data_IF_588325308896
#
_entry.id   IF_588325308896
#
_cell.length_a   1.000
_cell.length_b   1.000
_cell.length_c   1.000
_cell.angle_alpha   90.00
_cell.angle_beta   90.00
_cell.angle_gamma   90.00
#
_symmetry.space_group_name_H-M   'P 1'
#
loop_
_entity.id
_entity.type
_entity.pdbx_description
1 polymer ?
#
# COMPACT_ATOMS: atom_id res chain seq x y z
N UNK A 1 46.86 -32.53 -26.09
CA UNK A 1 47.54 -33.31 -24.55
C UNK A 1 46.12 -33.13 -23.47
N UNK A 2 45.96 -33.86 -22.13
CA UNK A 2 44.32 -33.54 -21.73
C UNK A 2 44.87 -34.11 -20.20
N UNK A 3 44.08 -33.32 -19.32
CA UNK A 3 44.60 -33.48 -17.85
C UNK A 3 43.64 -35.14 -17.56
N UNK A 4 44.35 -35.58 -16.57
CA UNK A 4 44.23 -36.65 -16.05
C UNK A 4 44.18 -37.23 -14.17
N UNK A 5 42.94 -37.63 -13.81
CA UNK A 5 43.10 -37.31 -12.10
C UNK A 5 43.32 -38.97 -11.60
N UNK A 6 44.49 -39.41 -11.42
CA UNK A 6 44.92 -40.94 -10.87
C UNK A 6 44.96 -40.75 -9.64
N UNK A 7 44.14 -41.98 -9.15
CA UNK A 7 43.86 -41.93 -8.04
C UNK A 7 45.02 -43.27 -6.59
N UNK A 8 45.81 -43.26 -5.81
CA UNK A 8 46.42 -44.14 -5.24
C UNK A 8 46.43 -44.07 -3.63
N UNK A 9 45.29 -44.88 -2.94
CA UNK A 9 44.76 -45.12 -2.10
C UNK A 9 43.83 -44.42 -2.05
N UNK A 10 43.85 -43.23 -0.86
CA UNK A 10 43.17 -42.51 -0.47
C UNK A 10 43.20 -41.04 -1.37
N UNK A 11 44.43 -41.32 -1.98
CA UNK A 11 44.80 -39.48 -2.48
C UNK A 11 44.84 -39.83 -4.24
N UNK A 12 44.07 -38.45 -4.55
CA UNK A 12 44.00 -37.89 -5.83
C UNK A 12 45.49 -37.52 -5.93
N UNK A 13 45.83 -37.52 -7.53
CA UNK A 13 46.45 -36.88 -8.66
C UNK A 13 46.19 -36.48 -9.42
N UNK A 14 46.78 -34.76 -9.92
CA UNK A 14 46.23 -34.28 -11.18
C UNK A 14 47.34 -34.59 -12.05
N UNK A 15 47.79 -35.17 -13.28
CA UNK A 15 48.88 -35.13 -14.34
C UNK A 15 48.17 -34.63 -15.55
N UNK A 16 49.43 -34.13 -16.52
CA UNK A 16 49.42 -33.81 -17.65
C UNK A 16 49.69 -34.89 -18.58
N UNK A 17 49.15 -34.81 -19.12
CA UNK A 17 49.01 -36.59 -20.10
C UNK A 17 49.19 -36.14 -22.15
N UNK A 18 50.03 -36.74 -22.61
CA UNK A 18 49.93 -36.35 -23.87
C UNK A 18 49.93 -38.18 -24.84
N UNK A 19 49.39 -37.53 -25.61
CA UNK A 19 48.88 -38.62 -26.41
C UNK A 19 50.23 -38.14 -27.96
N UNK A 20 50.99 -39.39 -27.56
CA UNK A 20 51.88 -39.44 -28.92
C UNK A 20 51.37 -40.67 -30.06
N UNK A 21 51.96 -40.91 -31.27
CA UNK A 21 52.30 -42.02 -32.18
C UNK A 21 53.49 -42.77 -31.94
N UNK A 22 53.53 -43.98 -31.69
CA UNK A 22 55.40 -44.82 -31.59
C UNK A 22 55.70 -44.66 -33.54
N UNK A 23 56.69 -45.25 -34.02
CA UNK A 23 57.08 -44.93 -35.30
C UNK A 23 56.88 -46.35 -36.19
N UNK A 24 55.82 -47.31 -35.81
CA UNK A 24 54.89 -48.07 -35.61
C UNK A 24 53.74 -47.96 -36.26
N UNK A 25 53.23 -46.55 -35.76
CA UNK A 25 51.80 -45.42 -35.57
C UNK A 25 50.78 -46.09 -35.04
N UNK A 26 51.18 -46.88 -33.95
CA UNK A 26 50.65 -46.51 -32.48
C UNK A 26 49.99 -45.52 -32.06
N UNK A 27 49.11 -45.36 -31.55
CA UNK A 27 48.99 -43.73 -30.57
C UNK A 27 48.97 -44.99 -28.96
N UNK A 28 50.01 -43.76 -28.33
CA UNK A 28 50.58 -44.21 -26.95
C UNK A 28 50.32 -43.43 -25.82
N UNK A 29 50.11 -43.19 -24.37
CA UNK A 29 50.09 -42.07 -23.73
C UNK A 29 51.30 -41.97 -22.93
N UNK A 30 51.71 -40.96 -22.38
CA UNK A 30 52.90 -40.46 -22.20
C UNK A 30 52.71 -39.48 -20.81
N UNK A 31 52.82 -39.66 -19.66
CA UNK A 31 52.84 -38.71 -18.39
C UNK A 31 53.96 -37.81 -19.02
N UNK A 32 53.51 -36.38 -19.10
CA UNK A 32 54.31 -35.41 -19.26
C UNK A 32 54.69 -34.41 -17.49
N UNK A 33 53.87 -34.03 -17.02
CA UNK A 33 53.60 -33.84 -15.46
C UNK A 33 52.75 -34.33 -14.52
N UNK A 34 53.23 -33.90 -13.42
CA UNK A 34 52.11 -34.51 -11.86
C UNK A 34 52.06 -33.12 -11.94
N UNK A 35 51.24 -32.55 -11.62
CA UNK A 35 50.35 -31.17 -11.16
C UNK A 35 50.23 -31.23 -9.41
N UNK A 36 50.24 -32.37 -9.22
CA UNK A 36 50.47 -32.74 -7.31
C UNK A 36 48.81 -32.83 -6.88
N UNK A 37 48.78 -32.99 -5.63
CA UNK A 37 47.70 -33.57 -5.06
C UNK A 37 46.59 -33.16 -4.94
N UNK A 38 45.19 -33.65 -5.43
CA UNK A 38 44.26 -32.85 -5.89
C UNK A 38 43.54 -31.81 -5.09
N UNK A 39 43.39 -32.45 -3.59
CA UNK A 39 43.39 -31.81 -2.36
C UNK A 39 44.13 -30.57 -1.76
N UNK A 40 45.26 -30.11 -2.36
CA UNK A 40 46.68 -29.09 -1.91
C UNK A 40 46.77 -28.28 -2.74
N UNK A 41 45.95 -27.99 -4.07
CA UNK A 41 46.58 -27.60 -5.24
C UNK A 41 45.25 -26.31 -5.87
N UNK A 42 44.39 -25.90 -4.97
CA UNK A 42 43.21 -25.28 -5.29
C UNK A 42 44.06 -23.51 -5.13
N UNK A 43 44.51 -23.00 -4.55
CA UNK A 43 45.11 -21.71 -4.84
C UNK A 43 46.62 -21.73 -5.82
N UNK A 44 47.57 -22.25 -6.01
CA UNK A 44 48.64 -22.20 -6.99
C UNK A 44 48.36 -22.60 -8.05
N UNK A 45 47.21 -23.31 -7.86
CA UNK A 45 46.38 -24.02 -10.03
C UNK A 45 45.98 -22.75 -10.41
N UNK A 46 44.91 -22.10 -9.30
CA UNK A 46 44.60 -21.02 -10.18
C UNK A 46 44.91 -19.89 -10.50
N UNK A 47 46.23 -19.90 -10.20
CA UNK A 47 47.53 -18.72 -10.73
C UNK A 47 47.97 -19.54 -11.43
N UNK A 48 48.28 -20.51 -12.02
CA UNK A 48 48.83 -21.35 -12.68
C UNK A 48 47.82 -21.19 -14.22
N UNK A 49 46.73 -21.64 -14.07
CA UNK A 49 45.48 -21.61 -15.16
C UNK A 49 44.90 -19.86 -15.54
N UNK A 50 45.28 -18.98 -14.53
CA UNK A 50 45.46 -17.95 -14.81
C UNK A 50 46.68 -17.51 -15.84
N UNK A 51 47.89 -17.53 -15.47
CA UNK A 51 48.85 -17.77 -16.71
C UNK A 51 48.85 -18.19 -17.93
N UNK A 52 48.49 -19.70 -17.69
CA UNK A 52 48.17 -20.08 -19.48
C UNK A 52 47.17 -19.88 -20.10
N UNK A 53 45.81 -18.74 -19.28
CA UNK A 53 44.90 -17.98 -20.23
C UNK A 53 45.66 -16.68 -20.55
N UNK A 54 46.93 -16.20 -19.90
CA UNK A 54 47.78 -15.00 -20.00
C UNK A 54 48.61 -15.42 -21.75
N UNK A 55 49.10 -15.94 -21.42
CA UNK A 55 49.92 -16.68 -22.27
C UNK A 55 49.83 -17.47 -23.39
N UNK A 56 48.39 -17.78 -23.48
CA UNK A 56 47.46 -18.61 -24.92
C UNK A 56 46.82 -17.26 -25.58
N UNK A 57 46.65 -16.30 -25.28
CA UNK A 57 46.45 -14.77 -25.45
C UNK A 57 44.79 -14.98 -25.67
N UNK A 58 44.03 -15.76 -24.78
CA UNK A 58 42.93 -15.43 -24.67
C UNK A 58 43.04 -14.67 -23.35
N UNK A 59 42.50 -13.19 -24.25
CA UNK A 59 41.75 -12.09 -22.70
C UNK A 59 41.09 -13.34 -21.91
N UNK A 60 40.76 -13.11 -20.86
CA UNK A 60 39.97 -14.23 -19.98
C UNK A 60 38.36 -13.05 -20.20
N UNK A 61 37.69 -14.25 -20.96
CA UNK A 61 36.41 -13.88 -21.02
C UNK A 61 35.97 -13.75 -20.08
N UNK A 62 35.46 -13.65 -19.03
CA UNK A 62 34.84 -13.64 -17.81
C UNK A 62 33.89 -14.57 -18.29
N UNK A 63 34.17 -15.86 -17.63
CA UNK A 63 32.78 -16.92 -18.21
C UNK A 63 31.33 -16.31 -17.36
N UNK A 64 30.29 -16.24 -18.00
CA UNK A 64 29.62 -15.50 -17.34
C UNK A 64 29.27 -17.18 -16.24
N UNK A 65 29.92 -16.64 -14.60
CA UNK A 65 28.91 -16.66 -14.09
C UNK A 65 27.80 -16.81 -14.07
N UNK A 66 27.02 -17.58 -14.91
CA UNK A 66 25.52 -17.58 -14.94
C UNK A 66 25.29 -17.47 -13.28
N UNK A 67 25.24 -15.89 -12.41
CA UNK A 67 24.88 -15.83 -11.51
C UNK A 67 23.39 -15.52 -11.66
N UNK A 68 22.82 -16.58 -11.24
CA UNK A 68 21.50 -16.71 -11.21
C UNK A 68 21.35 -15.85 -10.97
N UNK A 69 19.84 -14.79 -12.00
CA UNK A 69 19.86 -13.68 -11.63
C UNK A 69 18.91 -13.34 -10.60
N UNK A 70 19.67 -12.12 -9.71
CA UNK A 70 19.54 -11.68 -8.60
C UNK A 70 18.10 -11.61 -8.59
N UNK A 71 17.19 -13.02 -8.33
CA UNK A 71 15.59 -12.76 -8.43
C UNK A 71 15.21 -12.02 -6.62
N UNK A 72 15.14 -10.95 -6.66
CA UNK A 72 15.01 -10.24 -5.62
C UNK A 72 13.32 -9.86 -5.63
N UNK A 73 12.52 -10.58 -4.42
CA UNK A 73 10.85 -10.26 -4.70
C UNK A 73 10.79 -8.68 -4.51
N UNK A 74 10.56 -8.00 -4.49
CA UNK A 74 9.84 -6.79 -4.12
C UNK A 74 8.52 -6.67 -3.68
N UNK A 75 8.45 -5.56 -2.76
CA UNK A 75 7.26 -5.39 -2.65
C UNK A 75 5.79 -5.68 -2.78
N UNK A 76 4.90 -6.41 -3.17
CA UNK A 76 3.76 -6.77 -3.52
C UNK A 76 2.79 -5.75 -2.66
N UNK A 77 2.33 -4.12 -2.62
CA UNK A 77 1.72 -3.37 -2.38
C UNK A 77 0.25 -3.34 -3.41
N UNK A 78 -0.65 -3.47 -2.40
CA UNK A 78 -1.69 -2.70 -3.19
C UNK A 78 -2.06 -1.67 -3.60
N UNK A 79 -2.92 -1.76 -4.74
CA UNK A 79 -2.85 -0.62 -5.68
C UNK A 79 -4.78 -0.15 -6.20
N UNK A 80 -5.50 -1.16 -6.14
CA UNK A 80 -6.47 -1.26 -7.47
C UNK A 80 -7.24 -0.28 -6.70
N UNK A 81 -7.62 -0.76 -5.06
CA UNK A 81 -8.20 -0.14 -4.14
C UNK A 81 -8.38 1.79 -4.04
N UNK A 82 -6.74 1.54 -3.82
CA UNK A 82 -6.01 2.84 -3.26
C UNK A 82 -6.17 3.72 -4.21
N UNK A 83 -6.43 3.68 -5.63
CA UNK A 83 -5.62 4.00 -6.51
C UNK A 83 -7.24 5.25 -7.25
N UNK A 84 -8.28 3.89 -7.28
CA UNK A 84 -9.82 4.02 -7.14
C UNK A 84 -10.22 5.18 -6.71
N UNK A 85 -10.31 4.97 -5.17
CA UNK A 85 -10.21 6.01 -4.63
C UNK A 85 -9.83 7.19 -4.59
N UNK A 86 -8.75 7.25 -4.88
CA UNK A 86 -7.70 8.47 -5.12
C UNK A 86 -8.11 9.56 -6.65
N UNK A 87 -8.96 8.42 -7.43
CA UNK A 87 -9.48 9.33 -9.11
C UNK A 87 -10.54 9.82 -8.33
N UNK A 88 -11.61 8.86 -7.54
CA UNK A 88 -13.01 9.51 -7.26
C UNK A 88 -12.69 10.84 -6.26
N UNK A 89 -12.05 10.46 -5.16
CA UNK A 89 -11.84 12.00 -4.48
C UNK A 89 -11.29 13.13 -5.57
N UNK A 90 -10.69 12.95 -6.61
CA UNK A 90 -10.30 14.15 -7.65
C UNK A 90 -11.88 14.06 -8.46
N UNK A 91 -11.95 13.17 -9.04
CA UNK A 91 -13.58 13.65 -9.69
C UNK A 91 -14.06 14.05 -9.22
N UNK A 92 -15.16 13.81 -7.72
CA UNK A 92 -15.53 14.36 -6.43
C UNK A 92 -15.48 15.92 -5.99
N UNK A 93 -14.04 16.26 -6.66
CA UNK A 93 -13.59 17.73 -6.40
C UNK A 93 -13.36 17.97 -5.34
N UNK A 94 -12.76 16.87 -3.88
CA UNK A 94 -12.37 17.27 -2.88
C UNK A 94 -10.77 17.77 -2.53
N UNK A 95 -10.39 17.72 -4.13
CA UNK A 95 -9.32 18.64 -4.12
C UNK A 95 -9.09 19.99 -4.05
N UNK A 96 -10.61 20.42 -3.59
CA UNK A 96 -11.22 21.96 -2.99
C UNK A 96 -10.27 22.29 -1.72
N UNK A 97 -10.16 21.16 -1.16
CA UNK A 97 -10.11 21.26 0.33
C UNK A 97 -8.64 21.62 0.50
N UNK A 98 -7.76 21.54 -0.45
CA UNK A 98 -6.41 22.31 -0.13
C UNK A 98 -6.17 23.89 -0.11
N UNK A 99 -7.38 24.25 -0.63
CA UNK A 99 -7.59 25.69 -0.47
C UNK A 99 -8.08 26.46 0.96
N UNK A 100 -9.03 25.80 1.58
CA UNK A 100 -8.99 25.69 3.00
C UNK A 100 -7.89 25.75 3.72
N UNK A 101 -6.82 25.10 3.92
CA UNK A 101 -6.20 24.78 4.94
C UNK A 101 -5.06 25.98 4.27
N UNK A 102 -4.51 26.34 2.67
CA UNK A 102 -3.63 26.80 2.70
C UNK A 102 -3.61 28.41 3.43
N UNK A 103 -4.40 28.92 4.20
CA UNK A 103 -4.21 30.10 5.55
C UNK A 103 -4.02 29.74 6.29
N UNK A 104 -3.77 28.05 6.73
CA UNK A 104 -2.94 27.64 8.01
C UNK A 104 -1.45 27.59 8.04
N UNK A 105 -0.90 28.08 9.07
CA UNK A 105 0.51 28.39 9.16
C UNK A 105 1.30 26.80 8.97
N UNK A 106 0.44 25.79 8.67
CA UNK A 106 1.24 24.40 8.35
C UNK A 106 2.17 24.25 7.35
N UNK A 107 3.16 23.83 7.48
CA UNK A 107 4.09 23.42 6.31
C UNK A 107 3.97 21.96 6.20
N UNK A 108 2.77 21.46 6.03
CA UNK A 108 2.48 19.77 6.23
C UNK A 108 1.30 20.28 5.67
N UNK A 109 1.27 19.47 4.12
CA UNK A 109 -0.40 19.44 3.15
C UNK A 109 -1.24 18.46 3.97
N UNK A 110 -2.21 19.34 5.30
CA UNK A 110 -3.57 19.26 5.81
C UNK A 110 -4.28 18.14 4.97
N UNK A 111 -4.74 18.53 3.24
CA UNK A 111 -5.60 17.73 2.34
C UNK A 111 -5.25 16.42 2.68
N UNK A 112 -3.55 16.11 1.72
CA UNK A 112 -3.12 14.92 1.97
C UNK A 112 -3.40 14.03 2.45
N UNK A 113 -2.96 14.72 3.82
CA UNK A 113 -2.91 14.15 5.28
C UNK A 113 -4.70 13.56 5.29
N UNK A 114 -5.71 14.33 5.77
CA UNK A 114 -6.75 13.99 5.13
C UNK A 114 -7.12 12.61 4.33
N UNK A 115 -6.93 12.93 2.92
CA UNK A 115 -7.27 12.11 1.94
C UNK A 115 -6.47 10.54 2.81
N UNK A 116 -5.43 10.29 3.10
CA UNK A 116 -4.77 9.43 3.49
C UNK A 116 -5.73 8.50 4.43
N UNK A 117 -6.34 9.53 5.82
CA UNK A 117 -6.81 8.73 6.87
C UNK A 117 -7.80 8.27 6.28
N UNK A 118 -8.84 9.16 5.49
CA UNK A 118 -10.59 8.41 4.67
C UNK A 118 -10.12 7.48 4.21
N UNK A 119 -9.34 7.51 3.37
CA UNK A 119 -9.07 6.15 2.30
C UNK A 119 -8.36 5.09 3.02
N UNK A 120 -7.61 5.20 4.19
CA UNK A 120 -7.22 3.71 4.93
C UNK A 120 -8.69 4.20 5.77
N UNK A 121 -9.39 4.52 6.28
CA UNK A 121 -10.85 4.22 6.62
C UNK A 121 -11.94 3.62 5.40
N UNK A 122 -11.55 3.56 4.66
CA UNK A 122 -12.74 3.41 3.43
C UNK A 122 -11.78 1.77 2.82
N UNK A 123 -10.64 1.54 2.89
CA UNK A 123 -10.03 0.05 2.64
C UNK A 123 -9.80 -0.41 3.91
N UNK A 124 -9.01 -0.37 4.82
CA UNK A 124 -8.70 -0.94 6.28
C UNK A 124 -8.70 -0.16 6.86
N UNK A 125 -9.53 -0.11 8.11
CA UNK A 125 -9.85 0.69 8.88
C UNK A 125 -9.19 0.69 10.38
N UNK A 126 -8.36 1.04 10.70
CA UNK A 126 -7.10 1.08 11.58
C UNK A 126 -6.85 2.51 12.55
N UNK A 127 -6.09 2.35 13.42
CA UNK A 127 -6.62 3.84 14.13
C UNK A 127 -5.06 4.89 13.48
N UNK A 128 -5.00 6.12 14.20
CA UNK A 128 -3.77 6.76 13.31
C UNK A 128 -2.22 6.00 13.55
N UNK A 129 -2.17 5.32 14.22
CA UNK A 129 -0.99 5.05 14.51
C UNK A 129 -0.81 3.72 13.35
N UNK A 130 -1.99 2.69 13.61
CA UNK A 130 -1.94 1.82 12.20
C UNK A 130 -2.37 2.36 10.56
N UNK A 131 -2.74 3.65 10.42
CA UNK A 131 -2.29 4.64 9.19
C UNK A 131 -0.76 4.20 8.91
N UNK A 132 0.22 4.48 9.97
CA UNK A 132 1.44 4.07 9.51
C UNK A 132 2.19 2.62 8.73
N UNK A 133 1.35 1.67 9.38
CA UNK A 133 1.73 0.60 9.20
C UNK A 133 1.08 -0.06 8.07
N UNK A 134 -0.37 0.66 7.54
CA UNK A 134 -0.60 0.43 6.37
C UNK A 134 -0.48 1.31 5.36
N UNK A 135 0.51 2.47 5.37
CA UNK A 135 0.97 2.98 4.63
C UNK A 135 2.31 2.26 3.90
N UNK A 136 2.58 1.57 5.09
CA UNK A 136 3.82 0.77 3.87
C UNK A 136 3.48 -0.85 3.48
N UNK A 137 2.04 -0.95 3.42
CA UNK A 137 0.95 -1.95 2.60
C UNK A 137 0.68 -1.66 1.19
N UNK A 138 0.44 -0.27 1.13
CA UNK A 138 0.07 0.18 -0.06
C UNK A 138 0.52 1.13 -0.46
N UNK A 139 0.31 1.23 -2.32
CA UNK A 139 0.88 2.29 -2.66
C UNK A 139 0.15 3.17 -2.98
N UNK A 140 0.21 4.08 -2.62
CA UNK A 140 -0.58 5.72 -2.84
C UNK A 140 -0.08 6.99 -4.37
N UNK A 141 -0.51 7.02 -4.90
CA UNK A 141 -0.76 8.23 -5.90
C UNK A 141 -0.47 9.23 -4.99
N UNK A 142 0.49 10.55 -5.69
CA UNK A 142 0.00 11.19 -5.18
C UNK A 142 0.71 12.44 -3.84
N UNK A 143 1.05 10.84 -3.20
CA UNK A 143 1.31 11.17 -1.47
C UNK A 143 2.91 10.88 -1.80
N UNK A 144 4.32 11.32 -1.07
CA UNK A 144 5.34 10.86 -0.80
C UNK A 144 5.17 9.92 0.74
N UNK A 145 4.97 9.12 0.81
CA UNK A 145 4.44 7.74 1.83
C UNK A 145 5.36 8.01 3.43
N UNK A 146 7.18 8.15 3.14
CA UNK A 146 7.93 7.83 3.72
C UNK A 146 8.47 9.55 4.64
N UNK A 147 7.52 10.42 4.42
CA UNK A 147 7.53 11.95 4.96
C UNK A 147 6.40 11.98 6.22
N UNK A 148 5.43 11.28 6.46
CA UNK A 148 4.34 11.13 7.52
C UNK A 148 4.41 10.52 8.49
N UNK A 149 4.26 11.11 9.32
CA UNK A 149 4.65 10.90 10.96
C UNK A 149 3.29 11.09 11.26
N UNK A 150 3.16 10.16 12.66
CA UNK A 150 1.93 9.96 13.25
C UNK A 150 1.35 11.75 14.11
N UNK A 151 2.70 12.11 14.15
CA UNK A 151 1.85 13.70 14.93
C UNK A 151 1.44 14.63 13.55
N UNK A 152 1.84 14.71 12.22
CA UNK A 152 1.20 15.50 11.19
C UNK A 152 -0.19 14.71 10.89
N UNK A 153 -0.49 13.40 11.27
CA UNK A 153 -1.40 13.12 11.21
C UNK A 153 -3.04 13.40 12.52
N UNK A 154 -2.23 13.60 13.83
CA UNK A 154 -2.96 14.24 15.05
C UNK A 154 -2.97 15.62 14.49
N UNK A 155 -1.84 16.78 14.12
CA UNK A 155 -2.21 18.20 13.68
C UNK A 155 -3.45 18.37 12.97
N UNK A 156 -2.86 17.27 11.70
CA UNK A 156 -4.24 17.39 10.32
C UNK A 156 -5.51 17.34 11.15
N UNK A 157 -5.98 16.77 12.19
CA UNK A 157 -7.27 16.83 12.92
C UNK A 157 -7.70 18.47 13.68
N UNK A 158 -6.73 18.46 14.25
CA UNK A 158 -6.81 20.04 14.82
C UNK A 158 -6.68 20.75 13.65
N UNK A 159 -6.54 21.23 12.46
CA UNK A 159 -6.93 21.69 11.59
C UNK A 159 -7.96 22.19 11.01
N UNK A 160 -8.13 20.29 10.80
CA UNK A 160 -9.88 19.75 10.31
C UNK A 160 -10.93 20.96 11.35
N UNK A 161 -10.16 20.18 12.39
CA UNK A 161 -11.74 20.95 13.62
C UNK A 161 -11.62 22.87 13.54
N UNK A 162 -10.16 23.47 13.28
CA UNK A 162 -10.16 24.63 13.10
C UNK A 162 -11.10 25.45 11.95
N UNK A 163 -11.32 24.74 11.18
CA UNK A 163 -11.59 24.99 9.60
C UNK A 163 -13.27 24.34 9.54
N UNK A 164 -13.29 24.06 10.47
CA UNK A 164 -15.17 23.31 10.76
C UNK A 164 -15.69 23.43 9.38
N UNK A 165 -16.25 25.04 9.78
CA UNK A 165 -17.07 25.67 8.79
C UNK A 165 -16.76 25.73 7.56
N UNK A 166 -15.48 25.91 6.75
CA UNK A 166 -15.00 26.28 5.64
C UNK A 166 -15.06 25.02 5.26
N UNK A 167 -14.76 23.65 5.56
CA UNK A 167 -14.75 22.15 5.20
C UNK A 167 -16.06 22.18 5.05
N UNK A 168 -17.24 22.43 5.98
CA UNK A 168 -18.60 21.63 5.56
C UNK A 168 -19.24 22.49 4.39
N UNK A 169 -19.21 23.91 4.13
CA UNK A 169 -19.25 24.64 2.82
C UNK A 169 -18.96 24.03 1.75
N UNK A 170 -17.29 23.48 1.38
CA UNK A 170 -16.80 23.06 0.46
C UNK A 170 -17.61 21.38 0.34
N UNK A 171 -17.72 20.86 1.20
CA UNK A 171 -18.45 19.12 1.10
C UNK A 171 -19.81 19.30 1.06
N UNK A 172 -20.87 20.60 1.62
CA UNK A 172 -21.95 20.75 1.26
C UNK A 172 -22.02 20.81 -0.45
N UNK A 173 -20.91 21.90 -0.68
CA UNK A 173 -21.16 22.45 -1.96
C UNK A 173 -21.32 21.16 -2.93
N UNK A 174 -20.28 20.22 -2.76
CA UNK A 174 -19.98 19.41 -3.85
C UNK A 174 -20.62 18.20 -3.42
N UNK A 175 -21.60 18.16 -2.97
CA UNK A 175 -22.84 16.93 -2.23
C UNK A 175 -23.73 17.36 -2.98
N UNK A 176 -24.07 18.66 -2.93
CA UNK A 176 -25.40 19.24 -3.60
C UNK A 176 -26.37 18.98 -4.69
N UNK A 177 -24.97 19.29 -5.86
CA UNK A 177 -25.52 18.04 -7.52
C UNK A 177 -26.15 16.92 -6.96
N UNK A 178 -25.23 16.28 -6.55
CA UNK A 178 -25.30 14.58 -6.67
C UNK A 178 -26.73 14.35 -5.58
N UNK A 179 -27.08 15.34 -4.85
CA UNK A 179 -28.26 15.40 -3.98
C UNK A 179 -29.70 15.62 -5.13
N UNK A 180 -30.60 14.49 -5.99
CA UNK A 180 -31.91 15.03 -6.93
C UNK A 180 -32.73 15.74 -5.93
N UNK A 181 -33.16 16.81 -7.04
CA UNK A 181 -33.62 18.04 -6.24
C UNK A 181 -35.41 17.39 -6.31
N UNK A 182 -35.40 16.68 -6.66
CA UNK A 182 -36.65 16.04 -6.97
C UNK A 182 -36.70 14.75 -5.59
N UNK A 183 -36.06 14.89 -4.38
CA UNK A 183 -36.29 14.52 -3.36
C UNK A 183 -37.73 14.42 -2.62
N UNK A 184 -38.46 13.18 -2.47
CA UNK A 184 -39.81 12.65 -1.93
C UNK A 184 -39.51 12.61 -0.55
N UNK A 185 -38.67 12.16 -0.08
CA UNK A 185 -38.03 11.81 1.20
C UNK A 185 -36.97 12.35 1.80
N UNK A 186 -36.49 12.40 2.47
CA UNK A 186 -35.17 12.69 3.66
C UNK A 186 -35.31 11.68 4.68
N UNK A 187 -34.46 10.58 5.03
CA UNK A 187 -34.22 10.08 5.87
C UNK A 187 -33.20 10.75 6.87
N UNK A 188 -33.97 10.87 8.19
CA UNK A 188 -32.72 11.82 8.95
C UNK A 188 -32.89 10.79 10.15
N UNK A 189 -31.71 10.35 10.48
CA UNK A 189 -31.43 9.27 11.89
C UNK A 189 -30.28 10.19 12.63
N UNK A 190 -30.84 10.28 13.71
CA UNK A 190 -30.26 10.56 15.12
C UNK A 190 -29.36 9.15 15.64
N UNK A 191 -28.33 8.94 15.85
CA UNK A 191 -27.54 8.28 16.56
C UNK A 191 -26.45 9.33 17.48
N UNK A 192 -27.12 8.58 19.02
CA UNK A 192 -25.85 8.74 20.22
C UNK A 192 -24.73 8.21 19.97
N UNK A 193 -23.40 8.65 19.76
CA UNK A 193 -22.08 8.09 19.79
C UNK A 193 -21.96 8.08 21.46
N UNK A 194 -21.81 7.74 22.60
CA UNK A 194 -20.85 7.96 23.77
C UNK A 194 -19.53 7.42 23.57
N UNK A 195 -18.54 8.03 24.30
CA UNK A 195 -17.38 7.70 24.55
C UNK A 195 -17.19 8.00 25.60
N UNK A 196 -16.44 6.95 26.35
CA UNK A 196 -16.46 6.76 27.67
C UNK A 196 -14.62 6.90 28.19
N UNK A 197 -13.76 7.52 29.02
CA UNK A 197 -12.41 7.36 28.92
C UNK A 197 -12.22 7.12 30.67
N UNK A 198 -11.67 6.00 30.78
CA UNK A 198 -10.85 5.23 31.67
C UNK A 198 -9.64 6.15 32.70
N UNK A 199 -9.36 7.15 32.27
CA UNK A 199 -8.23 7.67 32.98
C UNK A 199 -8.64 8.81 33.90
N UNK A 200 -8.08 9.05 34.91
CA UNK A 200 -8.85 10.33 35.34
C UNK A 200 -7.11 10.93 35.48
N UNK A 201 -6.75 12.07 35.76
CA UNK A 201 -6.07 12.92 35.49
C UNK A 201 -7.12 13.92 36.26
N UNK A 202 -5.70 14.42 37.45
CA UNK A 202 -5.60 15.49 38.82
C UNK A 202 -5.90 17.20 38.08
N UNK A 203 -6.67 17.30 38.74
CA UNK A 203 -7.71 19.06 38.41
C UNK A 203 -8.25 18.94 36.52
N UNK A 204 -8.60 17.70 36.53
CA UNK A 204 -9.44 17.47 35.47
C UNK A 204 -10.56 18.55 35.21
N UNK A 205 -11.51 19.72 34.06
CA UNK A 205 -12.31 19.97 33.80
C UNK A 205 -13.50 18.75 33.69
N UNK A 206 -13.30 17.44 33.20
CA UNK A 206 -13.80 16.44 33.13
C UNK A 206 -14.98 16.00 35.12
N UNK A 207 -13.72 16.07 35.72
CA UNK A 207 -14.65 16.30 37.27
C UNK A 207 -15.97 16.72 37.69
N UNK A 208 -16.05 17.76 36.62
CA UNK A 208 -17.24 18.35 37.06
C UNK A 208 -18.55 18.59 36.34
N UNK A 209 -18.59 17.72 35.25
CA UNK A 209 -18.86 17.37 34.61
C UNK A 209 -19.49 15.85 34.04
N UNK A 210 -19.36 14.89 34.99
CA UNK A 210 -19.99 13.65 35.35
C UNK A 210 -21.47 13.22 35.15
N UNK A 211 -21.37 12.41 33.83
CA UNK A 211 -22.97 11.32 33.70
C UNK A 211 -23.16 10.99 34.69
N UNK A 212 -24.69 11.24 34.88
CA UNK A 212 -25.20 10.01 36.44
C UNK A 212 -24.91 8.94 36.39
N UNK A 213 -24.41 8.24 36.01
CA UNK A 213 -23.76 6.70 35.80
C UNK A 213 -22.39 6.73 36.26
N UNK A 214 -21.81 8.12 36.99
CA UNK A 214 -20.38 8.30 37.51
C UNK A 214 -19.53 8.32 36.66
N UNK A 215 -19.56 8.72 35.09
CA UNK A 215 -18.38 8.47 33.96
C UNK A 215 -18.76 9.62 33.46
N UNK A 216 -16.49 9.86 33.16
CA UNK A 216 -16.83 10.39 31.88
C UNK A 216 -17.63 10.23 30.83
N UNK A 217 -18.78 10.58 30.25
CA UNK A 217 -19.67 10.63 29.24
C UNK A 217 -19.41 11.36 28.05
N UNK A 218 -18.51 11.62 27.01
CA UNK A 218 -18.73 13.00 26.11
C UNK A 218 -19.66 12.13 25.05
N UNK A 219 -21.22 12.94 25.07
CA UNK A 219 -21.94 12.27 24.00
C UNK A 219 -22.00 12.97 22.85
N UNK A 220 -22.10 12.25 21.66
CA UNK A 220 -22.12 13.22 20.17
C UNK A 220 -22.86 12.64 19.55
N UNK A 221 -24.00 13.81 19.05
CA UNK A 221 -25.09 13.40 18.07
C UNK A 221 -24.59 13.34 17.03
N UNK A 222 -24.77 12.26 15.79
CA UNK A 222 -24.30 12.02 14.67
C UNK A 222 -25.49 11.60 14.22
N UNK A 223 -25.79 12.60 13.11
CA UNK A 223 -26.65 12.99 12.03
C UNK A 223 -26.73 11.89 10.89
N UNK A 224 -27.06 11.05 10.68
CA UNK A 224 -26.86 10.39 9.25
C UNK A 224 -28.13 10.69 8.66
N UNK A 225 -27.87 11.40 7.44
CA UNK A 225 -28.64 11.31 5.85
C UNK A 225 -28.77 10.65 4.75
N UNK A 226 -29.97 9.80 4.58
CA UNK A 226 -30.52 9.40 3.47
C UNK A 226 -30.91 9.83 2.34
N UNK A 227 -30.57 9.69 1.58
CA UNK A 227 -31.51 10.47 0.57
C UNK A 227 -32.04 9.45 -0.51
N UNK A 228 -33.40 9.14 -0.61
CA UNK A 228 -33.81 8.30 -1.67
C UNK A 228 -34.84 8.52 -2.51
N UNK A 229 -34.89 7.84 -3.75
CA UNK A 229 -35.28 8.12 -5.24
C UNK A 229 -37.01 7.69 -5.22
N UNK A 230 -38.15 8.34 -4.50
CA UNK A 230 -38.94 7.24 -4.96
C UNK A 230 -39.74 7.50 -6.03
N UNK A 231 -39.92 6.42 -7.13
CA UNK A 231 -39.52 6.02 -8.05
C UNK A 231 -41.31 6.30 -8.62
N UNK A 232 -41.97 7.97 -8.83
CA UNK A 232 -42.64 7.77 -8.74
C UNK A 232 -43.71 7.03 -9.88
N UNK A 233 -43.92 6.17 -10.59
CA UNK A 233 -44.81 5.01 -11.43
C UNK A 233 -45.59 4.01 -10.20
N UNK A 234 -44.93 3.68 -9.18
CA UNK A 234 -45.52 2.47 -8.43
C UNK A 234 -46.64 3.25 -7.56
N UNK A 235 -46.95 4.40 -7.31
CA UNK A 235 -47.74 5.52 -6.75
C UNK A 235 -49.39 5.59 -6.80
N UNK A 236 -49.24 5.65 -8.23
CA UNK A 236 -50.68 5.74 -9.41
C UNK A 236 -51.46 4.96 -8.89
N UNK A 237 -51.35 3.58 -9.16
CA UNK A 237 -52.44 2.37 -9.46
C UNK A 237 -52.60 2.09 -8.15
N UNK A 238 -52.26 2.48 -6.63
CA UNK A 238 -53.45 2.43 -5.18
C UNK A 238 -54.40 3.53 -4.88
N UNK A 239 -54.34 4.29 -5.43
CA UNK A 239 -54.88 5.46 -5.07
C UNK A 239 -56.30 6.23 -5.81
N UNK A 240 -56.91 5.58 -6.78
CA UNK A 240 -57.81 6.08 -7.74
C UNK A 240 -59.00 4.80 -7.59
N UNK A 241 -59.85 5.26 -6.29
CA UNK A 241 -61.04 4.68 -6.04
C UNK A 241 -61.54 6.06 -6.04
N UNK A 242 -62.53 6.95 -6.82
CA UNK A 242 -63.14 7.90 -6.32
C UNK A 242 -64.54 8.05 -5.49
N UNK A 243 -64.54 8.24 -4.33
CA UNK A 243 -66.18 8.41 -3.72
C UNK A 243 -66.82 9.47 -4.26
N UNK A 244 -67.87 9.09 -5.41
CA UNK A 244 -68.94 10.06 -5.91
C UNK A 244 -69.44 11.06 -4.86
N UNK A 245 -69.94 12.17 -4.67
CA UNK A 245 -70.72 12.95 -4.44
C UNK A 245 -71.95 12.97 -5.30
N UNK A 246 -73.24 12.46 -4.30
CA UNK A 246 -74.33 12.66 -5.10
C UNK A 246 -74.90 13.94 -4.74
N UNK A 247 -75.65 14.33 -6.41
CA UNK A 247 -76.05 15.52 -6.65
C UNK A 247 -77.38 15.55 -6.86
N UNK A 248 -78.13 15.58 -6.73
CA UNK A 248 -79.36 15.98 -7.27
C UNK A 248 -79.62 17.14 -8.08
N UNK A 249 -80.21 16.79 -9.35
CA UNK A 249 -81.18 18.06 -9.56
C UNK A 249 -81.49 17.67 -11.21
N UNK A 250 -82.68 16.90 -11.40
CA UNK A 250 -83.53 17.09 -12.73
C UNK A 250 -84.14 18.61 -13.11
N UNK A 251 -84.70 19.23 -14.33
CA UNK A 251 -84.92 18.37 -15.23
C UNK A 251 -84.46 18.34 -16.43
#
# INVERSE_FOLDING_TARGET
MHVKITTSGSRRYVQLVESYRDDAGKVKKRTVATLGRLDQVDSQLNAVIQGLIKVSGQVPTPTPTISSPSIAFEAARAFGDVWALTELWKDLGFSALRQVFRKTRHTTDVEALIRVMVLNRLCDPESKLGVLRWLETVALPDVTVTAITHQQLLRSMDALMEQQSAVDAVVAGLLRPLIDQDLSVVFYDLTTIRSEGLVTVPQDVRQFGMAKEGLIARQFMLGACRLQRVCRSTMRSSMATPLRPKRCCRP
#
